data_IF_661795385172
#
_entry.id   IF_661795385172
#
_cell.length_a   1.000
_cell.length_b   1.000
_cell.length_c   1.000
_cell.angle_alpha   90.00
_cell.angle_beta   90.00
_cell.angle_gamma   90.00
#
_symmetry.space_group_name_H-M   'P 1'
#
loop_
_entity.id
_entity.type
_entity.pdbx_description
1 polymer ?
#
# COMPACT_ATOMS: atom_id res chain seq x y z
N UNK A 1 8.44 -37.27 17.29
CA UNK A 1 7.15 -36.71 18.52
C UNK A 1 6.29 -35.63 17.90
N UNK A 2 4.94 -35.74 18.53
CA UNK A 2 4.41 -34.83 17.72
C UNK A 2 4.48 -33.75 18.65
N UNK A 3 4.41 -32.37 18.96
CA UNK A 3 4.32 -31.64 19.76
C UNK A 3 2.65 -31.70 20.65
N UNK A 4 2.67 -32.89 22.03
CA UNK A 4 1.50 -32.43 22.52
C UNK A 4 1.11 -31.09 22.86
N UNK A 5 0.24 -30.96 21.86
CA UNK A 5 -0.89 -29.38 22.57
C UNK A 5 -1.25 -29.72 23.85
N UNK A 6 -0.01 -28.90 24.95
CA UNK A 6 -1.03 -28.68 25.98
C UNK A 6 -2.24 -27.56 26.21
N UNK A 7 -3.16 -28.00 25.40
CA UNK A 7 -4.09 -27.12 25.56
C UNK A 7 -4.87 -27.73 27.26
N UNK A 8 -4.52 -27.03 27.82
CA UNK A 8 -4.83 -26.74 29.07
C UNK A 8 -6.74 -27.13 29.14
N UNK A 9 -7.06 -27.88 29.07
CA UNK A 9 -8.52 -27.99 28.97
C UNK A 9 -9.84 -27.58 29.83
N UNK A 10 -9.53 -26.44 30.16
CA UNK A 10 -10.15 -25.91 30.83
C UNK A 10 -10.22 -24.35 31.40
N UNK A 11 -8.93 -23.72 31.10
CA UNK A 11 -8.99 -22.65 31.23
C UNK A 11 -9.03 -21.76 30.03
N UNK A 12 -10.45 -20.57 29.91
CA UNK A 12 -11.06 -19.62 29.44
C UNK A 12 -9.18 -18.64 29.07
N UNK A 13 -8.91 -18.90 27.23
CA UNK A 13 -7.76 -18.22 26.84
C UNK A 13 -7.72 -17.09 26.50
N UNK A 14 -6.61 -16.12 26.63
CA UNK A 14 -7.14 -14.38 26.77
C UNK A 14 -7.74 -14.19 25.49
N UNK A 15 -8.48 -12.91 25.63
CA UNK A 15 -9.19 -12.27 24.45
C UNK A 15 -8.33 -12.06 23.22
N UNK A 16 -7.77 -12.44 22.35
CA UNK A 16 -6.97 -12.27 20.94
C UNK A 16 -8.23 -11.87 19.91
N UNK A 17 -7.81 -10.70 18.73
CA UNK A 17 -8.45 -10.30 17.79
C UNK A 17 -8.49 -11.18 16.72
N UNK A 18 -7.32 -12.23 16.59
CA UNK A 18 -7.62 -13.26 15.56
C UNK A 18 -7.90 -14.43 16.38
N UNK A 19 -9.29 -15.23 15.92
CA UNK A 19 -9.60 -16.62 17.09
C UNK A 19 -8.24 -17.52 16.53
N UNK A 20 -8.27 -18.45 17.39
CA UNK A 20 -7.17 -19.04 17.55
C UNK A 20 -7.06 -19.86 16.50
N UNK A 21 -4.58 -19.82 16.98
CA UNK A 21 -4.15 -20.04 15.42
C UNK A 21 -4.09 -21.52 14.62
N UNK A 22 -5.31 -21.97 14.85
CA UNK A 22 -5.61 -23.22 14.29
C UNK A 22 -6.42 -23.56 13.31
N UNK A 23 -6.36 -24.28 11.91
CA UNK A 23 -6.67 -24.41 10.49
C UNK A 23 -8.65 -24.39 10.72
N UNK A 24 -8.91 -24.76 11.97
CA UNK A 24 -10.20 -25.43 12.25
C UNK A 24 -11.40 -24.04 12.92
N UNK A 25 -10.75 -22.85 13.55
CA UNK A 25 -11.58 -21.85 14.46
C UNK A 25 -11.33 -20.96 14.33
N UNK A 26 -10.98 -20.21 12.89
CA UNK A 26 -10.74 -18.40 12.71
C UNK A 26 -11.17 -17.64 13.32
N UNK A 27 -13.18 -17.74 14.17
CA UNK A 27 -13.93 -16.56 14.23
C UNK A 27 -14.82 -16.99 15.62
N UNK A 28 -14.03 -17.74 16.55
CA UNK A 28 -14.37 -17.92 17.69
C UNK A 28 -13.95 -16.38 18.41
N UNK A 29 -14.97 -15.65 18.77
CA UNK A 29 -15.27 -14.52 19.26
C UNK A 29 -14.63 -13.30 19.19
N UNK A 30 -14.90 -13.11 17.30
CA UNK A 30 -14.99 -11.66 17.28
C UNK A 30 -16.66 -10.98 16.61
N UNK A 31 -16.12 -9.73 17.50
CA UNK A 31 -17.04 -8.53 17.38
C UNK A 31 -17.86 -8.99 16.30
N UNK A 32 -19.30 -8.72 16.58
CA UNK A 32 -20.38 -8.89 15.51
C UNK A 32 -20.53 -8.70 14.23
N UNK A 33 -19.55 -7.33 14.07
CA UNK A 33 -19.80 -6.96 12.56
C UNK A 33 -19.04 -6.91 11.85
N UNK A 34 -17.75 -8.00 12.13
CA UNK A 34 -16.36 -8.13 11.34
C UNK A 34 -16.55 -10.08 10.82
N UNK A 35 -17.10 -10.72 11.82
CA UNK A 35 -18.05 -11.51 11.50
C UNK A 35 -18.59 -11.91 10.57
N UNK A 36 -19.61 -11.16 10.35
CA UNK A 36 -20.96 -11.22 9.36
C UNK A 36 -20.04 -11.25 7.91
N UNK A 37 -19.21 -10.99 7.58
CA UNK A 37 -18.57 -10.40 5.94
C UNK A 37 -17.59 -11.74 6.19
N UNK A 38 -17.45 -12.41 6.83
CA UNK A 38 -16.43 -13.69 6.85
C UNK A 38 -17.46 -14.82 6.76
N UNK A 39 -18.45 -14.72 7.96
CA UNK A 39 -19.29 -15.53 8.24
C UNK A 39 -20.51 -15.41 7.04
N UNK A 40 -21.09 -14.41 6.39
CA UNK A 40 -22.20 -14.51 5.17
C UNK A 40 -21.41 -14.54 4.31
N UNK A 41 -20.29 -15.25 4.07
CA UNK A 41 -18.86 -15.83 2.66
C UNK A 41 -19.42 -16.89 3.12
N UNK A 42 -19.40 -17.40 3.84
CA UNK A 42 -19.21 -18.80 4.77
C UNK A 42 -20.61 -19.76 4.91
N UNK A 43 -21.59 -18.86 5.24
CA UNK A 43 -23.37 -19.58 5.96
C UNK A 43 -23.83 -17.85 4.75
N UNK A 44 -23.03 -17.48 3.65
CA UNK A 44 -24.15 -16.69 2.64
C UNK A 44 -24.57 -18.06 1.88
N UNK A 45 -24.98 -17.67 0.92
CA UNK A 45 -26.14 -18.53 0.34
C UNK A 45 -25.38 -19.87 -0.16
N UNK A 46 -25.62 -21.21 -0.02
CA UNK A 46 -24.77 -22.45 0.07
C UNK A 46 -24.38 -22.84 -1.69
N UNK A 47 -24.05 -21.38 -2.16
CA UNK A 47 -23.80 -21.64 -3.86
C UNK A 47 -22.64 -20.95 -4.17
N UNK A 48 -21.69 -20.68 -3.43
CA UNK A 48 -20.53 -19.79 -3.62
C UNK A 48 -19.56 -21.15 -3.22
N UNK A 49 -19.26 -21.68 -4.45
CA UNK A 49 -17.79 -22.74 -4.72
C UNK A 49 -16.76 -22.41 -5.45
N UNK A 50 -15.84 -22.07 -5.03
CA UNK A 50 -14.85 -21.00 -5.69
C UNK A 50 -14.33 -22.44 -6.54
N UNK A 51 -13.53 -22.46 -7.81
CA UNK A 51 -13.21 -23.14 -8.75
C UNK A 51 -12.15 -22.54 -8.90
N UNK A 52 -11.16 -23.61 -8.38
CA UNK A 52 -9.27 -23.51 -8.77
C UNK A 52 -9.25 -24.26 -9.50
N UNK A 53 -8.07 -23.88 -10.57
CA UNK A 53 -7.46 -24.93 -11.19
C UNK A 53 -6.07 -25.11 -10.76
N UNK A 54 -5.68 -26.56 -10.95
CA UNK A 54 -4.01 -26.92 -10.59
C UNK A 54 -2.93 -25.61 -11.19
N UNK A 55 -1.91 -24.87 -10.53
CA UNK A 55 -1.26 -24.46 -11.14
C UNK A 55 -0.22 -24.86 -11.93
N UNK A 56 0.06 -26.14 -12.29
CA UNK A 56 0.60 -27.65 -12.81
C UNK A 56 0.11 -27.83 -14.40
N UNK A 57 -1.28 -26.85 -14.38
CA UNK A 57 -2.47 -26.99 -15.25
C UNK A 57 -2.38 -25.82 -16.06
N UNK A 58 -1.96 -24.85 -15.65
CA UNK A 58 -1.83 -23.23 -15.79
C UNK A 58 -0.61 -23.05 -16.63
N UNK A 59 -0.55 -22.07 -17.69
CA UNK A 59 0.87 -21.38 -17.99
C UNK A 59 1.14 -20.13 -16.75
N UNK A 60 2.00 -20.34 -16.31
CA UNK A 60 2.55 -19.55 -14.85
C UNK A 60 2.46 -18.16 -15.71
N UNK A 61 2.65 -17.51 -16.45
CA UNK A 61 2.87 -15.77 -16.81
C UNK A 61 1.40 -16.36 -18.43
N UNK A 62 0.49 -16.62 -18.50
CA UNK A 62 -0.52 -16.28 -19.46
C UNK A 62 -1.15 -15.03 -19.25
N UNK A 63 -0.70 -14.46 -20.45
CA UNK A 63 -1.54 -13.13 -20.26
C UNK A 63 -0.57 -11.91 -19.29
N UNK A 64 0.61 -12.44 -18.83
CA UNK A 64 1.34 -11.37 -17.97
C UNK A 64 1.73 -10.27 -18.93
N UNK A 65 2.47 -10.03 -20.02
CA UNK A 65 2.33 -8.69 -20.95
C UNK A 65 1.06 -7.89 -20.96
N UNK A 66 0.05 -8.38 -21.30
CA UNK A 66 -1.40 -8.00 -22.09
C UNK A 66 -1.71 -7.18 -20.78
N UNK A 67 -2.19 -8.24 -19.73
CA UNK A 67 -2.92 -7.93 -18.48
C UNK A 67 -1.89 -7.12 -17.56
N UNK A 68 -0.49 -6.72 -17.36
CA UNK A 68 0.22 -6.13 -16.73
C UNK A 68 0.01 -5.02 -17.00
N UNK A 69 0.46 -4.52 -18.53
CA UNK A 69 0.08 -2.93 -18.88
C UNK A 69 -0.96 -2.19 -18.87
N UNK A 70 -2.37 -2.96 -19.12
CA UNK A 70 -3.38 -1.94 -18.49
C UNK A 70 -3.97 -2.03 -17.81
N UNK A 71 -3.83 -3.53 -16.56
CA UNK A 71 -3.89 -3.05 -15.22
C UNK A 71 -2.85 -2.82 -14.08
N UNK A 72 -1.58 -2.60 -14.88
CA UNK A 72 -0.57 -1.95 -14.27
C UNK A 72 -0.40 -0.51 -14.53
N UNK A 73 -0.83 -0.12 -15.13
CA UNK A 73 -1.05 1.78 -15.73
C UNK A 73 -2.59 1.70 -15.23
N UNK A 74 -3.77 1.15 -15.15
CA UNK A 74 -4.79 1.30 -14.09
C UNK A 74 -4.38 1.65 -13.05
N UNK A 75 -3.91 1.07 -12.21
CA UNK A 75 -3.14 0.75 -10.41
C UNK A 75 -2.00 2.06 -10.16
N UNK A 76 -1.37 2.27 -11.24
CA UNK A 76 -0.51 3.31 -11.05
C UNK A 76 -1.38 4.55 -11.07
N UNK A 77 -2.17 4.76 -11.92
CA UNK A 77 -3.25 5.99 -12.39
C UNK A 77 -3.86 6.25 -11.27
N UNK A 78 -4.10 5.25 -10.36
CA UNK A 78 -4.81 5.79 -9.22
C UNK A 78 -4.09 6.35 -8.12
N UNK A 79 -3.00 6.13 -7.69
CA UNK A 79 -1.96 6.66 -7.01
C UNK A 79 -0.83 7.32 -7.28
N UNK A 80 -0.63 7.60 -8.49
CA UNK A 80 0.24 9.10 -9.43
C UNK A 80 -0.37 10.55 -8.67
N UNK A 81 -1.33 10.46 -8.51
CA UNK A 81 -1.93 12.15 -7.30
C UNK A 81 -1.16 12.43 -6.56
N UNK A 82 -0.95 11.20 -5.62
CA UNK A 82 -0.39 11.30 -4.37
C UNK A 82 1.53 11.22 -3.94
N UNK A 83 2.07 11.15 -4.89
CA UNK A 83 3.37 11.15 -5.06
C UNK A 83 3.90 12.24 -6.33
N UNK A 84 3.43 12.44 -7.03
CA UNK A 84 3.57 13.70 -8.28
C UNK A 84 3.46 14.72 -8.39
N UNK A 85 2.15 15.05 -6.59
CA UNK A 85 2.38 15.99 -6.20
C UNK A 85 4.06 16.64 -5.72
N UNK A 86 4.15 16.32 -4.35
CA UNK A 86 5.10 16.54 -3.90
C UNK A 86 6.68 16.28 -4.62
N UNK A 87 6.61 15.64 -5.66
CA UNK A 87 7.95 15.51 -6.84
C UNK A 87 8.08 16.82 -7.64
N UNK A 88 6.91 17.07 -8.43
CA UNK A 88 7.05 18.16 -9.22
C UNK A 88 7.30 19.95 -7.86
N UNK A 89 6.07 19.53 -7.13
CA UNK A 89 6.82 20.98 -6.42
C UNK A 89 8.40 20.64 -5.83
N UNK A 90 9.31 19.73 -5.27
CA UNK A 90 10.30 19.50 -5.32
C UNK A 90 11.04 19.79 -6.09
N UNK A 91 11.12 19.59 -7.58
CA UNK A 91 11.62 19.47 -8.81
C UNK A 91 11.60 21.56 -9.22
N UNK A 92 10.68 21.88 -9.11
CA UNK A 92 10.15 22.70 -8.85
C UNK A 92 10.79 23.99 -8.37
N UNK A 93 10.53 23.63 -7.00
CA UNK A 93 11.23 24.30 -5.91
C UNK A 93 13.15 24.52 -6.16
N UNK A 94 13.87 23.47 -6.69
CA UNK A 94 14.73 23.40 -6.73
C UNK A 94 15.57 23.59 -8.13
N UNK A 95 14.67 23.70 -9.24
CA UNK A 95 14.89 24.72 -10.24
C UNK A 95 14.66 26.27 -10.05
N UNK A 96 13.99 26.76 -9.33
CA UNK A 96 13.76 27.98 -9.21
C UNK A 96 14.87 28.09 -7.72
N UNK A 97 15.32 27.79 -6.67
CA UNK A 97 16.69 27.75 -6.21
C UNK A 97 17.97 28.28 -6.88
N UNK A 98 18.02 27.03 -7.45
CA UNK A 98 19.49 26.99 -8.77
C UNK A 98 19.67 27.83 -9.57
N UNK A 99 18.39 28.40 -10.37
CA UNK A 99 18.32 29.87 -11.25
C UNK A 99 18.66 31.44 -10.75
N UNK A 100 18.29 31.36 -9.18
CA UNK A 100 18.39 31.93 -8.01
C UNK A 100 19.69 32.07 -7.88
N UNK A 101 20.24 31.08 -7.14
CA UNK A 101 21.55 31.31 -6.56
C UNK A 101 22.85 31.43 -8.02
N UNK A 102 22.34 31.30 -9.38
CA UNK A 102 22.87 31.27 -10.64
C UNK A 102 23.04 33.37 -10.93
N UNK A 103 22.21 32.91 -10.83
CA UNK A 103 21.35 35.24 -10.70
C UNK A 103 22.54 36.05 -10.20
N UNK A 104 22.43 35.50 -8.35
CA UNK A 104 22.94 35.96 -7.10
C UNK A 104 24.99 36.20 -7.52
N UNK A 105 25.17 35.06 -7.98
CA UNK A 105 26.26 34.99 -8.28
C UNK A 105 27.22 35.61 -9.88
N UNK A 106 25.62 35.85 -10.54
CA UNK A 106 26.19 36.92 -11.57
C UNK A 106 26.30 38.23 -11.92
N UNK A 107 27.14 38.44 -12.49
CA UNK A 107 27.61 40.16 -12.62
C UNK A 107 26.27 41.25 -12.59
N UNK A 108 25.16 40.42 -13.12
CA UNK A 108 23.95 41.29 -13.10
C UNK A 108 23.03 40.97 -11.82
N UNK A 109 23.39 40.28 -11.56
CA UNK A 109 23.02 40.26 -9.51
C UNK A 109 24.09 40.78 -8.91
N UNK A 110 25.10 40.86 -8.53
CA UNK A 110 25.78 41.66 -8.25
C UNK A 110 26.27 43.35 -8.38
N UNK A 111 25.51 43.54 -9.71
CA UNK A 111 25.59 44.96 -10.50
C UNK A 111 23.77 45.20 -9.31
N UNK A 112 22.39 44.80 -9.41
CA UNK A 112 21.32 44.72 -8.92
C UNK A 112 21.30 44.76 -7.25
N UNK A 113 22.45 43.93 -6.56
CA UNK A 113 22.62 43.93 -5.04
C UNK A 113 23.37 45.22 -4.48
N UNK A 114 24.60 45.65 -5.31
CA UNK A 114 25.08 47.32 -5.23
C UNK A 114 24.24 48.02 -5.53
N UNK A 115 23.43 48.09 -6.49
CA UNK A 115 22.13 49.25 -7.05
C UNK A 115 21.14 49.38 -5.56
N UNK A 116 20.74 48.26 -4.59
CA UNK A 116 20.05 48.29 -3.54
C UNK A 116 20.80 48.35 -2.24
N UNK A 117 21.66 48.04 -2.33
CA UNK A 117 22.91 48.44 -1.00
C UNK A 117 23.23 49.35 -1.04
N UNK A 118 23.44 50.40 -2.13
CA UNK A 118 24.05 51.70 -1.96
C UNK A 118 23.46 52.68 -1.14
N UNK A 119 23.20 52.75 0.37
CA UNK A 119 22.15 53.21 0.83
C UNK A 119 22.66 53.06 2.17
N UNK A 120 23.89 53.25 2.48
CA UNK A 120 25.29 53.39 3.83
C UNK A 120 26.14 54.47 3.55
#
# INVERSE_FOLDING_TARGET
MRPTNVARSGMPEPKHYVGGVTWEAPSKRVSSTTVRITQLLLDGPSNICPKAQSPFRQKAMAGAFSGYIFNGYRRIASNVPYFIVPVVLGLATYSWGKSRYDYVNSKAGHEAAMKHGGHH
#
